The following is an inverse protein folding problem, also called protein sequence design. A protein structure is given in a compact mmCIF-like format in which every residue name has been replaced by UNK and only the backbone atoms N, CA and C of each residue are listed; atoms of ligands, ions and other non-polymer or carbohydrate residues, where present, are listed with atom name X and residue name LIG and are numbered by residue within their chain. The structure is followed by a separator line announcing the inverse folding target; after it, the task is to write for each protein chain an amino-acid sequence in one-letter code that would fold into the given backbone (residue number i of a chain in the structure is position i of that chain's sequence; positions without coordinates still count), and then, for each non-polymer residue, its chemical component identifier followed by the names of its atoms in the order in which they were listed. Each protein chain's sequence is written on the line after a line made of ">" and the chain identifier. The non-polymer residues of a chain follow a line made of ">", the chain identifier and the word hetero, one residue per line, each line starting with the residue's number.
data_IF_632371413456
#
_entry.id   IF_632371413456
#
_cell.length_a   1.000
_cell.length_b   1.000
_cell.length_c   1.000
_cell.angle_alpha   90.00
_cell.angle_beta   90.00
_cell.angle_gamma   90.00
#
_symmetry.space_group_name_H-M   'P 1'
#
loop_
_entity.id
_entity.type
_entity.pdbx_description
1 polymer ?
#
# COMPACT_ATOMS: atom_id res chain seq x y z
N UNK A 1 -3.92 7.85 -9.44
CA UNK A 1 -5.28 8.79 -9.15
C UNK A 1 -5.18 8.88 -7.69
N UNK A 2 -5.07 9.85 -6.99
CA UNK A 2 -5.80 10.17 -5.40
C UNK A 2 -6.99 9.80 -5.66
N UNK A 3 -7.48 8.86 -4.52
CA UNK A 3 -8.99 8.93 -4.95
C UNK A 3 -9.37 9.71 -3.66
N UNK A 4 -8.62 11.22 -3.90
CA UNK A 4 -9.13 12.20 -2.15
C UNK A 4 -10.86 12.54 -2.60
N UNK A 5 -11.18 12.89 -3.45
CA UNK A 5 -12.76 12.93 -3.57
C UNK A 5 -13.94 11.78 -3.29
N UNK A 6 -13.48 10.87 -2.85
CA UNK A 6 -13.85 9.57 -2.18
C UNK A 6 -14.27 9.61 -0.24
N UNK A 7 -14.93 10.68 0.27
CA UNK A 7 -14.68 10.74 0.97
C UNK A 7 -14.92 9.74 2.84
N UNK A 8 -15.45 8.29 2.19
CA UNK A 8 -16.92 7.34 2.77
C UNK A 8 -15.92 6.07 2.13
N UNK A 9 -14.60 5.91 1.23
CA UNK A 9 -14.10 5.07 0.82
C UNK A 9 -13.69 3.87 1.95
N UNK A 10 -13.66 2.63 1.57
CA UNK A 10 -12.75 0.96 1.72
C UNK A 10 -11.60 1.39 0.95
N UNK A 11 -10.20 1.07 1.26
CA UNK A 11 -9.46 1.16 0.30
C UNK A 11 -8.32 0.32 1.49
N UNK A 12 -7.59 -0.50 0.65
CA UNK A 12 -6.40 -1.24 0.50
C UNK A 12 -5.13 -1.16 0.00
N UNK A 13 -4.18 -0.72 0.14
CA UNK A 13 -3.02 -0.19 -0.30
C UNK A 13 -1.64 -1.09 -0.53
N UNK A 14 -1.62 -1.63 -1.55
CA UNK A 14 0.26 -1.66 -1.84
C UNK A 14 0.85 -0.20 -2.66
N UNK A 15 1.92 0.40 -2.40
CA UNK A 15 2.37 1.53 -2.77
C UNK A 15 3.92 0.95 -3.05
N UNK A 16 4.27 1.37 -4.30
CA UNK A 16 5.62 1.24 -4.31
C UNK A 16 6.81 2.54 -4.06
N UNK A 17 7.26 2.75 -3.02
CA UNK A 17 8.09 3.89 -3.16
C UNK A 17 9.02 3.90 -3.70
N UNK A 18 9.35 4.61 -4.96
CA UNK A 18 10.67 4.82 -5.41
C UNK A 18 11.77 5.22 -4.87
N UNK A 19 13.38 5.23 -5.34
CA UNK A 19 14.48 5.32 -4.69
C UNK A 19 15.22 6.14 -6.06
N UNK A 20 16.61 6.61 -5.69
CA UNK A 20 17.64 6.72 -6.44
C UNK A 20 18.42 5.25 -6.95
N UNK A 21 18.97 5.49 -8.02
CA UNK A 21 19.68 4.00 -8.91
C UNK A 21 20.55 3.65 -7.17
N UNK A 22 20.47 2.26 -7.05
CA UNK A 22 21.73 1.87 -5.88
C UNK A 22 20.96 1.88 -4.93
N UNK A 23 19.60 2.62 -4.49
CA UNK A 23 18.79 2.54 -2.79
C UNK A 23 17.76 1.60 -2.99
N UNK A 24 17.29 1.10 -1.90
CA UNK A 24 16.47 0.01 -1.91
C UNK A 24 15.26 0.97 -2.01
N UNK A 25 14.02 -0.17 -2.69
CA UNK A 25 12.19 0.51 -2.91
C UNK A 25 12.43 0.23 -1.21
N UNK A 26 11.20 0.85 -1.00
CA UNK A 26 10.48 0.92 0.09
C UNK A 26 8.79 0.07 -0.11
N UNK A 27 8.00 -0.50 -0.12
CA UNK A 27 6.68 -1.17 0.40
C UNK A 27 5.98 -0.68 1.26
N UNK A 28 5.36 0.05 0.81
CA UNK A 28 4.40 0.76 1.96
C UNK A 28 2.77 -0.10 1.65
N UNK A 29 1.93 -0.58 3.12
CA UNK A 29 0.85 -0.68 3.14
C UNK A 29 -0.13 0.06 3.83
N UNK A 30 -1.43 0.48 3.55
CA UNK A 30 -2.24 1.11 3.96
C UNK A 30 -3.73 0.57 4.29
N UNK A 31 -4.57 0.99 5.41
CA UNK A 31 -5.76 0.83 5.36
C UNK A 31 -6.65 1.37 5.49
N UNK A 32 -7.42 1.99 4.66
CA UNK A 32 -8.51 2.59 4.95
C UNK A 32 -10.16 2.11 4.98
N UNK A 33 -10.41 3.12 5.68
CA UNK A 33 -12.17 2.71 6.19
C UNK A 33 -12.99 3.79 6.48
N UNK A 34 -13.90 3.73 5.33
CA UNK A 34 -14.60 5.25 6.12
C UNK A 34 -13.87 6.87 5.33
N UNK A 35 -12.97 6.38 4.36
CA UNK A 35 -12.15 7.46 4.14
C UNK A 35 -11.05 8.03 4.86
N UNK A 36 -10.86 7.35 6.09
CA UNK A 36 -10.15 7.43 7.22
C UNK A 36 -8.45 6.19 6.58
N UNK A 37 -7.69 6.67 6.70
CA UNK A 37 -6.70 5.88 6.44
C UNK A 37 -5.79 6.11 7.79
N UNK A 38 -4.32 6.79 7.54
CA UNK A 38 -3.16 6.83 8.90
C UNK A 38 -2.69 5.35 9.17
N UNK A 39 -2.96 4.32 8.80
CA UNK A 39 -2.40 3.04 9.13
C UNK A 39 -1.56 2.55 8.34
N UNK A 40 -0.40 3.37 7.89
CA UNK A 40 0.70 2.97 6.98
C UNK A 40 1.86 2.04 7.37
N UNK A 41 2.21 0.98 6.94
CA UNK A 41 3.37 0.29 7.21
C UNK A 41 4.12 0.34 6.10
N UNK A 42 5.56 0.06 6.42
CA UNK A 42 6.72 0.60 5.22
C UNK A 42 7.48 -0.58 5.63
N UNK A 43 7.52 -1.51 4.99
CA UNK A 43 8.61 -2.77 4.52
C UNK A 43 10.13 -2.62 3.72
N UNK A 44 10.93 -2.73 3.83
CA UNK A 44 12.35 -2.99 2.76
C UNK A 44 12.28 -4.45 2.42
N UNK A 45 12.62 -4.84 1.28
CA UNK A 45 11.98 -6.06 0.82
C UNK A 45 13.68 -6.87 0.76
N UNK A 46 13.56 -7.97 1.16
CA UNK A 46 14.62 -9.23 1.09
C UNK A 46 15.27 -9.43 -0.70
N UNK A 47 14.75 -9.04 -1.50
CA UNK A 47 14.76 -8.64 -2.75
C UNK A 47 14.86 -7.49 -3.48
N UNK A 48 15.73 -7.49 -4.47
CA UNK A 48 15.39 -6.02 -5.50
C UNK A 48 14.32 -6.14 -6.91
N UNK A 49 13.80 -5.52 -5.80
CA UNK A 49 11.74 -5.75 -6.94
C UNK A 49 12.05 -5.16 -8.48
N UNK A 50 13.33 -4.68 -8.82
CA UNK A 50 13.38 -4.43 -10.40
C UNK A 50 13.92 -5.55 -11.21
N UNK A 51 14.53 -6.48 -10.95
CA UNK A 51 15.50 -7.39 -11.75
C UNK A 51 14.08 -8.59 -11.79
N UNK A 52 12.97 -8.87 -10.97
CA UNK A 52 11.91 -10.03 -11.53
C UNK A 52 10.72 -9.69 -10.99
N UNK A 53 9.75 -10.41 -11.70
CA UNK A 53 8.20 -9.94 -11.36
C UNK A 53 8.23 -11.26 -10.20
N UNK A 54 7.60 -10.82 -9.07
CA UNK A 54 7.51 -11.25 -7.56
C UNK A 54 5.91 -10.87 -7.54
N UNK A 55 5.29 -12.15 -6.89
CA UNK A 55 3.40 -11.70 -6.57
C UNK A 55 3.07 -10.80 -5.11
N UNK A 56 2.18 -10.00 -5.55
CA UNK A 56 1.69 -9.03 -4.51
C UNK A 56 0.08 -9.00 -4.62
N UNK A 57 -0.24 -10.07 -3.18
CA UNK A 57 -1.49 -10.31 -3.35
C UNK A 57 -1.95 -9.96 -2.29
N UNK A 58 -3.74 -9.59 -1.63
CA UNK A 58 -4.29 -8.82 -0.34
C UNK A 58 -5.09 -10.30 -0.58
N UNK A 59 -5.26 -11.36 0.31
CA UNK A 59 -6.45 -11.86 1.00
C UNK A 59 -7.28 -11.30 1.63
N UNK A 60 -8.84 -10.89 1.25
CA UNK A 60 -9.48 -9.97 1.92
C UNK A 60 -10.96 -10.93 2.44
N UNK A 61 -11.36 -11.17 3.31
CA UNK A 61 -12.27 -11.85 3.82
C UNK A 61 -12.95 -11.61 5.28
N UNK A 62 -13.83 -11.89 6.19
CA UNK A 62 -14.72 -11.71 6.91
C UNK A 62 -13.66 -11.62 8.54
N UNK A 63 -12.58 -12.08 8.17
CA UNK A 63 -12.19 -12.75 9.35
C UNK A 63 -10.59 -11.77 9.36
N UNK A 64 -10.18 -11.89 8.28
CA UNK A 64 -8.60 -10.72 8.19
C UNK A 64 -8.81 -10.50 6.68
N UNK A 65 -7.34 -8.98 6.37
CA UNK A 65 -6.55 -8.80 5.68
C UNK A 65 -5.66 -9.56 5.66
N UNK A 66 -5.28 -9.89 4.85
CA UNK A 66 -3.58 -10.31 4.65
C UNK A 66 -3.46 -9.66 3.54
N UNK A 67 -1.65 -9.00 3.29
CA UNK A 67 -1.03 -8.53 2.40
C UNK A 67 -0.04 -9.54 1.98
N UNK A 68 0.31 -10.00 0.63
CA UNK A 68 1.42 -10.96 0.88
C UNK A 68 2.44 -10.45 -0.26
N UNK A 69 3.52 -11.41 0.24
CA UNK A 69 4.86 -10.80 -1.47
C UNK A 69 4.85 -12.06 -1.26
N UNK A 70 4.96 -12.58 -2.59
CA UNK A 70 4.65 -14.16 -2.82
C UNK A 70 4.38 -14.78 -2.05
N UNK A 71 4.92 -15.64 -1.12
CA UNK A 71 4.14 -16.49 0.15
C UNK A 71 4.13 -16.11 1.11
N UNK A 72 4.59 -14.65 1.18
CA UNK A 72 5.23 -14.50 2.97
C UNK A 72 4.18 -13.16 3.16
N UNK A 73 3.53 -13.96 4.39
CA UNK A 73 2.48 -12.59 4.80
C UNK A 73 3.47 -11.34 5.59
N UNK A 74 3.24 -10.22 4.75
CA UNK A 74 3.68 -9.13 5.28
C UNK A 74 2.89 -8.12 6.67
N UNK A 75 2.04 -8.20 6.37
CA UNK A 75 1.12 -7.51 7.68
C UNK A 75 -0.36 -8.01 7.22
N UNK A 76 -1.01 -8.77 8.74
CA UNK A 76 -1.76 -9.01 8.76
C UNK A 76 -3.22 -8.22 9.35
N UNK A 77 -4.34 -7.75 9.21
CA UNK A 77 -5.45 -7.17 9.78
C UNK A 77 -6.40 -7.68 10.09
N UNK A 78 -6.32 -8.06 11.38
CA UNK A 78 -7.64 -9.13 12.15
C UNK A 78 -9.03 -8.24 12.38
N UNK A 79 -10.02 -9.42 11.92
CA UNK A 79 -11.42 -9.21 12.53
C UNK A 79 -11.78 -8.77 13.76
N UNK A 80 -11.64 -8.22 14.69
CA UNK A 80 -11.96 -8.63 15.83
C UNK A 80 -12.59 -7.13 16.49
N UNK A 81 -12.93 -7.42 17.70
CA UNK A 81 -14.15 -6.47 18.28
C UNK A 81 -13.37 -5.07 18.43
N UNK A 82 -11.98 -5.06 18.81
CA UNK A 82 -11.04 -4.01 18.82
C UNK A 82 -10.53 -3.51 17.49
N UNK A 83 -10.89 -4.15 16.39
CA UNK A 83 -10.57 -3.35 15.30
C UNK A 83 -11.74 -3.23 13.90
N UNK A 84 -12.98 -3.63 14.91
CA UNK A 84 -14.45 -4.02 13.80
C UNK A 84 -14.83 -2.47 13.56
N UNK A 85 -14.43 -1.28 14.08
CA UNK A 85 -14.73 0.16 13.40
C UNK A 85 -13.89 0.48 11.93
N UNK A 86 -12.34 -0.36 12.43
CA UNK A 86 -11.67 0.16 10.95
C UNK A 86 -11.19 -1.32 10.30
N UNK A 87 -12.87 -2.10 9.88
CA UNK A 87 -12.40 -3.25 9.21
C UNK A 87 -13.31 -3.10 7.88
N UNK A 88 -12.82 -2.91 6.86
CA UNK A 88 -13.70 -3.07 5.68
C UNK A 88 -14.77 -4.10 5.12
N UNK A 89 -16.20 -4.02 5.50
CA UNK A 89 -16.51 -5.20 5.26
C UNK A 89 -18.11 -5.07 4.71
N UNK A 90 -18.74 -3.97 4.46
CA UNK A 90 -19.78 -3.33 3.96
C UNK A 90 -19.58 -2.81 2.25
N UNK A 91 -18.61 -2.62 1.63
CA UNK A 91 -18.48 -1.59 0.79
C UNK A 91 -18.04 -3.05 -0.32
N UNK A 92 -18.44 -3.12 -1.51
CA UNK A 92 -17.76 -3.29 -2.76
C UNK A 92 -16.38 -2.50 -3.14
N UNK A 93 -15.42 -3.37 -3.44
CA UNK A 93 -14.05 -2.35 -3.87
C UNK A 93 -13.66 -3.08 -5.65
N UNK A 94 -13.38 -2.18 -5.76
CA UNK A 94 -12.71 -2.34 -7.34
C UNK A 94 -11.29 -2.54 -7.07
N UNK A 95 -9.95 -2.83 -8.33
CA UNK A 95 -9.18 -3.06 -8.18
C UNK A 95 -8.23 -2.13 -9.39
N UNK A 96 -7.32 -0.97 -8.30
CA UNK A 96 -6.77 -0.27 -9.11
C UNK A 96 -5.26 -0.59 -8.81
N UNK A 97 -4.42 -0.27 -10.51
CA UNK A 97 -2.70 -0.32 -10.82
C UNK A 97 -2.49 1.60 -10.79
N UNK A 98 -1.88 2.18 -10.78
CA UNK A 98 -1.39 3.45 -11.26
C UNK A 98 -0.11 3.74 -10.94
N UNK A 99 0.59 4.39 -12.10
CA UNK A 99 1.59 4.46 -11.73
C UNK A 99 1.83 6.60 -12.03
N UNK A 100 2.36 7.37 -10.80
CA UNK A 100 2.09 8.34 -10.73
C UNK A 100 3.28 9.25 -9.70
N UNK A 101 3.28 10.55 -9.61
CA UNK A 101 4.42 11.06 -9.35
C UNK A 101 4.01 11.18 -7.92
N UNK A 102 4.65 11.35 -7.01
CA UNK A 102 4.48 11.22 -5.29
C UNK A 102 5.51 11.91 -4.29
N UNK A 103 6.38 12.98 -5.33
CA UNK A 103 7.45 13.64 -5.21
C UNK A 103 7.28 14.63 -3.72
N UNK A 104 6.24 14.69 -3.34
CA UNK A 104 5.49 15.22 -1.73
C UNK A 104 6.09 14.70 -0.45
N UNK A 105 6.22 13.76 -0.73
CA UNK A 105 6.05 12.31 0.27
C UNK A 105 7.17 10.94 0.19
N UNK A 106 7.08 10.55 -1.26
CA UNK A 106 7.13 9.45 -1.61
C UNK A 106 8.92 9.10 -1.15
N UNK A 107 10.15 9.48 -1.61
CA UNK A 107 11.29 9.25 -1.32
C UNK A 107 11.62 9.94 -0.24
N UNK A 108 12.41 9.26 0.33
CA UNK A 108 13.15 10.27 1.34
C UNK A 108 12.10 11.26 2.45
N UNK A 109 10.75 11.07 2.49
CA UNK A 109 9.60 11.76 3.02
C UNK A 109 9.55 13.28 2.43
N UNK A 110 9.70 12.97 0.55
CA UNK A 110 10.51 14.07 -0.52
C UNK A 110 11.34 14.76 -0.61
N UNK A 111 12.24 14.23 0.48
CA UNK A 111 13.58 15.28 0.21
C UNK A 111 13.94 15.22 -1.08
N UNK A 112 14.06 13.63 -1.58
CA UNK A 112 14.43 13.67 -3.32
C UNK A 112 13.20 13.52 -4.26
N UNK A 113 13.55 14.40 -5.31
CA UNK A 113 12.04 14.52 -6.41
C UNK A 113 12.45 13.84 -7.67
N UNK A 114 11.42 13.27 -8.35
CA UNK A 114 11.37 12.96 -9.59
C UNK A 114 12.36 13.79 -10.62
N UNK A 115 13.03 12.68 -11.66
CA UNK A 115 14.56 13.47 -12.48
C UNK A 115 13.62 12.81 -13.81
N UNK A 116 13.38 13.78 -14.47
CA UNK A 116 12.26 13.68 -15.47
C UNK A 116 13.12 13.50 -16.69
N UNK A 117 14.33 14.02 -16.37
CA UNK A 117 15.37 13.96 -17.60
C UNK A 117 16.05 12.37 -17.68
N UNK A 118 15.98 11.47 -17.01
CA UNK A 118 16.64 10.12 -17.00
C UNK A 118 16.36 9.36 -18.15
#
# INVERSE_FOLDING_TARGET
>A
MSSENDMNRDELDFEFLGNRSGEPYALQTNIYTKGVGGREQRHILWFDPTTKFHTYSILWNRHQIVFFIDEVPVRVHRHTKATSHVFPRGQGMYMISSIWNADNWATRGGLDKTNWAA
#
